data_IF_837935607261
#
_entry.id   IF_837935607261
#
_cell.length_a   1.000
_cell.length_b   1.000
_cell.length_c   1.000
_cell.angle_alpha   90.00
_cell.angle_beta   90.00
_cell.angle_gamma   90.00
#
_symmetry.space_group_name_H-M   'P 1'
#
loop_
_entity.id
_entity.type
_entity.pdbx_description
1 polymer ?
#
# COMPACT_ATOMS: atom_id res chain seq x y z
N UNK A 1 -13.14 -5.62 15.07
CA UNK A 1 -12.31 -5.75 13.84
C UNK A 1 -12.37 -4.74 13.21
N UNK A 2 -11.65 -3.59 12.35
CA UNK A 2 -11.74 -2.56 11.72
C UNK A 2 -12.51 -2.95 9.74
N UNK A 3 -13.51 -2.55 9.26
CA UNK A 3 -14.39 -3.12 8.61
C UNK A 3 -12.81 -3.52 7.39
N UNK A 4 -12.18 -3.17 7.01
CA UNK A 4 -11.49 -2.99 5.95
C UNK A 4 -10.02 -4.15 6.25
N UNK A 5 -10.16 -4.84 7.89
CA UNK A 5 -9.66 -6.05 7.84
C UNK A 5 -10.55 -7.26 7.50
N UNK A 6 -11.54 -6.63 7.87
CA UNK A 6 -12.87 -7.84 7.78
C UNK A 6 -13.06 -8.03 5.90
N UNK A 7 -12.74 -7.15 5.30
CA UNK A 7 -12.75 -7.24 3.84
C UNK A 7 -11.51 -7.97 3.16
N UNK A 8 -10.38 -7.56 3.81
CA UNK A 8 -8.87 -8.48 3.37
C UNK A 8 -9.38 -10.04 3.65
N UNK A 9 -9.87 -10.12 5.11
CA UNK A 9 -9.81 -11.59 5.40
C UNK A 9 -10.61 -12.30 4.79
N UNK A 10 -11.81 -11.50 4.62
CA UNK A 10 -12.69 -12.36 3.43
C UNK A 10 -12.26 -12.57 2.26
N UNK A 11 -11.86 -11.96 1.33
CA UNK A 11 -10.90 -11.93 0.42
C UNK A 11 -9.81 -13.03 0.15
N UNK A 12 -9.45 -13.09 1.64
CA UNK A 12 -8.07 -14.00 1.18
C UNK A 12 -8.86 -15.92 1.75
N UNK A 13 -9.51 -15.70 2.47
CA UNK A 13 -10.63 -16.81 2.76
C UNK A 13 -10.90 -17.50 1.67
N UNK A 14 -11.60 -16.86 0.32
CA UNK A 14 -12.26 -16.71 -0.47
C UNK A 14 -11.27 -17.49 -1.33
N UNK A 15 -10.19 -17.36 -1.80
CA UNK A 15 -9.03 -17.03 -2.27
C UNK A 15 -8.34 -18.41 -2.36
N UNK A 16 -8.34 -18.47 -0.57
CA UNK A 16 -7.57 -20.00 -0.07
C UNK A 16 -8.57 -21.28 -0.73
N UNK A 17 -9.85 -21.11 -0.40
CA UNK A 17 -10.70 -21.96 -0.85
C UNK A 17 -10.77 -22.32 -2.01
N UNK A 18 -10.78 -21.08 -3.27
CA UNK A 18 -10.55 -21.40 -4.50
C UNK A 18 -9.96 -22.12 -4.78
N UNK A 19 -8.22 -21.76 -4.14
CA UNK A 19 -7.14 -22.55 -3.91
C UNK A 19 -7.34 -23.98 -3.69
N UNK A 20 -7.72 -24.49 -2.72
CA UNK A 20 -8.23 -25.94 -2.54
C UNK A 20 -8.74 -26.11 -3.42
N UNK A 21 -9.98 -25.70 -3.67
CA UNK A 21 -10.76 -26.55 -5.42
C UNK A 21 -9.95 -26.41 -6.77
N UNK A 22 -8.97 -25.67 -6.82
CA UNK A 22 -8.45 -26.15 -7.71
C UNK A 22 -7.15 -27.05 -7.63
N UNK A 23 -6.59 -26.93 -6.43
CA UNK A 23 -5.31 -28.17 -6.04
C UNK A 23 -6.23 -29.50 -6.26
N UNK A 24 -7.43 -29.69 -5.61
CA UNK A 24 -8.53 -30.90 -5.29
C UNK A 24 -8.81 -31.41 -7.13
N UNK A 25 -9.09 -30.38 -8.04
CA UNK A 25 -9.21 -30.99 -8.91
C UNK A 25 -7.66 -31.44 -9.90
N UNK A 26 -6.52 -31.08 -9.73
CA UNK A 26 -5.37 -31.42 -10.24
C UNK A 26 -4.81 -30.25 -10.84
N UNK A 27 -5.95 -29.47 -11.09
CA UNK A 27 -5.35 -28.24 -11.83
C UNK A 27 -4.61 -27.62 -11.83
N UNK A 28 -3.82 -26.85 -12.62
CA UNK A 28 -2.39 -26.39 -12.70
C UNK A 28 -2.99 -24.47 -13.04
N UNK A 29 -2.27 -23.75 -12.61
CA UNK A 29 -2.77 -22.50 -12.56
C UNK A 29 -2.95 -21.92 -13.93
N UNK A 30 -1.82 -22.47 -14.76
CA UNK A 30 -1.75 -22.24 -16.18
C UNK A 30 -3.39 -22.87 -16.80
N UNK A 31 -3.96 -23.46 -16.35
CA UNK A 31 -5.08 -24.24 -17.31
C UNK A 31 -6.02 -23.21 -16.61
N UNK A 32 -6.47 -22.87 -15.34
CA UNK A 32 -7.35 -21.76 -15.11
C UNK A 32 -7.48 -20.46 -15.42
N UNK A 33 -5.81 -20.07 -16.04
CA UNK A 33 -5.97 -18.90 -16.78
C UNK A 33 -6.34 -19.18 -18.32
N UNK A 34 -5.98 -20.03 -18.53
CA UNK A 34 -6.78 -20.33 -20.23
C UNK A 34 -7.98 -20.43 -20.24
N UNK A 35 -8.81 -21.06 -19.79
CA UNK A 35 -9.79 -21.58 -19.18
C UNK A 35 -10.62 -19.83 -19.37
N UNK A 36 -10.21 -18.97 -18.39
CA UNK A 36 -10.82 -17.67 -18.32
C UNK A 36 -10.52 -16.53 -18.95
N UNK A 37 -9.47 -17.24 -20.37
CA UNK A 37 -9.13 -16.30 -21.02
C UNK A 37 -8.01 -15.31 -21.16
N UNK A 38 -7.38 -15.31 -20.05
CA UNK A 38 -5.91 -14.54 -19.93
C UNK A 38 -5.01 -15.67 -20.11
N UNK A 39 -3.47 -14.87 -20.34
CA UNK A 39 -2.68 -15.02 -20.77
C UNK A 39 -1.57 -15.52 -20.02
N UNK A 40 -1.74 -14.97 -18.78
CA UNK A 40 -0.55 -15.02 -17.45
C UNK A 40 -1.17 -15.45 -16.18
N UNK A 41 -0.59 -16.26 -15.75
CA UNK A 41 -1.01 -17.03 -14.26
C UNK A 41 -1.59 -15.65 -13.32
N UNK A 42 -1.05 -14.63 -13.72
CA UNK A 42 -1.12 -13.54 -12.45
C UNK A 42 -2.30 -13.50 -11.68
N UNK A 43 -3.39 -13.53 -12.55
CA UNK A 43 -4.93 -13.57 -12.41
C UNK A 43 -5.62 -14.37 -11.37
N UNK A 44 -5.03 -15.85 -12.16
CA UNK A 44 -5.77 -16.93 -10.71
C UNK A 44 -4.67 -16.93 -9.38
N UNK A 45 -3.28 -16.19 -9.84
CA UNK A 45 -2.97 -15.94 -8.27
C UNK A 45 -3.22 -15.21 -7.38
N UNK A 46 -3.87 -14.13 -8.30
CA UNK A 46 -4.55 -12.61 -7.33
C UNK A 46 -5.73 -13.08 -6.85
N UNK A 47 -6.70 -13.66 -7.56
CA UNK A 47 -7.68 -14.34 -6.51
C UNK A 47 -7.43 -15.44 -5.79
N UNK A 48 -6.58 -16.55 -5.84
CA UNK A 48 -6.29 -16.94 -4.87
C UNK A 48 -5.11 -16.81 -3.60
N UNK A 49 -4.61 -15.57 -3.76
CA UNK A 49 -4.16 -14.76 -3.08
C UNK A 49 -5.06 -13.81 -2.33
N UNK A 50 -6.09 -13.69 -2.10
CA UNK A 50 -7.11 -12.44 -1.99
C UNK A 50 -6.78 -11.41 -2.21
N UNK A 51 -6.60 -11.35 -3.76
CA UNK A 51 -5.88 -9.99 -3.72
C UNK A 51 -7.00 -8.96 -4.93
N UNK A 52 -8.05 -9.82 -5.48
CA UNK A 52 -8.85 -9.53 -6.40
C UNK A 52 -9.94 -10.14 -6.31
N UNK A 53 -11.06 -10.07 -6.54
CA UNK A 53 -12.44 -10.93 -6.94
C UNK A 53 -12.22 -11.32 -8.04
N UNK A 54 -13.14 -12.62 -8.42
CA UNK A 54 -13.49 -13.07 -9.83
C UNK A 54 -14.12 -11.70 -10.18
N UNK A 55 -14.15 -11.71 -11.34
CA UNK A 55 -15.07 -10.93 -12.49
C UNK A 55 -15.71 -11.20 -13.48
N UNK A 56 -16.81 -10.84 -13.35
CA UNK A 56 -17.91 -11.36 -14.71
C UNK A 56 -18.06 -12.63 -14.39
N UNK A 57 -18.17 -13.54 -15.86
CA UNK A 57 -18.48 -15.23 -15.15
C UNK A 57 -16.77 -15.78 -14.98
N UNK A 58 -15.99 -15.39 -14.53
CA UNK A 58 -14.63 -16.06 -13.99
C UNK A 58 -14.99 -16.85 -12.97
N UNK A 59 -15.90 -16.61 -11.65
CA UNK A 59 -15.79 -18.16 -10.89
C UNK A 59 -16.48 -18.85 -11.63
N UNK A 60 -17.81 -18.51 -12.55
CA UNK A 60 -18.74 -19.87 -13.21
C UNK A 60 -18.11 -20.80 -13.79
N UNK A 61 -16.82 -20.52 -14.66
CA UNK A 61 -15.83 -20.84 -16.10
C UNK A 61 -14.62 -21.39 -14.47
N UNK A 62 -13.81 -21.21 -13.76
CA UNK A 62 -13.09 -21.94 -12.64
C UNK A 62 -14.16 -23.02 -11.99
N UNK A 63 -15.77 -22.83 -11.48
CA UNK A 63 -15.86 -23.88 -10.84
C UNK A 63 -16.91 -25.08 -11.97
N UNK A 64 -16.81 -25.07 -13.11
CA UNK A 64 -17.01 -25.87 -14.25
C UNK A 64 -15.52 -26.66 -14.70
N UNK A 65 -14.59 -25.56 -14.56
CA UNK A 65 -13.40 -26.47 -14.80
C UNK A 65 -12.79 -27.38 -13.49
N UNK A 66 -12.84 -26.70 -12.45
CA UNK A 66 -12.60 -27.43 -11.35
C UNK A 66 -13.47 -28.53 -11.17
N UNK A 67 -14.63 -29.08 -11.84
CA UNK A 67 -15.85 -29.70 -11.44
C UNK A 67 -16.42 -29.53 -9.99
N UNK A 68 -16.82 -28.30 -9.56
CA UNK A 68 -17.38 -28.06 -8.45
C UNK A 68 -19.15 -28.44 -8.23
N UNK A 69 -19.41 -29.15 -6.68
CA UNK A 69 -20.77 -29.63 -7.04
C UNK A 69 -21.42 -28.51 -6.52
N UNK A 70 -23.27 -28.46 -6.95
CA UNK A 70 -23.33 -27.11 -6.31
C UNK A 70 -23.54 -26.78 -5.35
N UNK A 71 -23.05 -27.40 -3.97
CA UNK A 71 -22.94 -27.39 -2.99
C UNK A 71 -21.61 -26.15 -2.16
N UNK A 72 -20.59 -26.92 -3.50
CA UNK A 72 -19.19 -26.41 -3.50
C UNK A 72 -19.39 -24.98 -3.95
N UNK A 73 -20.05 -24.87 -5.67
CA UNK A 73 -20.41 -23.59 -6.11
C UNK A 73 -21.50 -22.86 -4.90
N UNK A 74 -22.14 -22.87 -4.25
CA UNK A 74 -23.18 -21.77 -3.69
C UNK A 74 -22.20 -21.55 -2.43
N UNK A 75 -21.08 -22.13 -1.73
CA UNK A 75 -20.24 -21.86 -1.07
C UNK A 75 -18.98 -20.68 -1.51
N UNK A 76 -18.86 -20.80 -2.90
CA UNK A 76 -17.93 -19.93 -3.34
C UNK A 76 -18.35 -18.71 -3.01
N UNK A 77 -19.81 -18.40 -3.79
CA UNK A 77 -20.94 -17.44 -4.39
C UNK A 77 -21.04 -16.73 -2.96
N UNK A 78 -21.35 -17.44 -2.00
CA UNK A 78 -22.26 -16.64 -0.87
C UNK A 78 -20.88 -15.91 0.05
N UNK A 79 -19.52 -17.21 -0.36
CA UNK A 79 -18.25 -16.17 0.66
C UNK A 79 -17.80 -15.05 -0.50
N UNK A 80 -18.60 -15.03 -1.85
CA UNK A 80 -18.03 -13.43 -2.70
C UNK A 80 -18.72 -12.61 -2.29
N UNK A 81 -19.90 -13.11 -2.63
CA UNK A 81 -20.87 -12.41 -2.08
C UNK A 81 -21.29 -11.48 -0.60
N UNK A 82 -20.59 -12.12 0.35
CA UNK A 82 -20.94 -11.67 1.41
C UNK A 82 -19.59 -11.14 1.37
N UNK A 83 -18.22 -10.92 0.77
CA UNK A 83 -17.06 -10.57 1.19
C UNK A 83 -16.94 -9.31 0.12
N UNK A 84 -17.92 -8.77 -1.23
CA UNK A 84 -18.07 -7.97 -1.40
C UNK A 84 -19.03 -7.25 -1.02
N UNK A 85 -20.10 -7.80 -0.22
CA UNK A 85 -20.96 -6.97 0.80
C UNK A 85 -20.58 -6.00 2.03
N UNK A 86 -19.21 -6.48 2.37
CA UNK A 86 -18.53 -5.49 3.25
C UNK A 86 -17.99 -4.52 2.61
N UNK A 87 -18.87 -3.48 2.84
CA UNK A 87 -18.62 -1.84 2.45
C UNK A 87 -17.15 -1.42 2.97
N UNK A 88 -16.57 -0.77 1.75
CA UNK A 88 -15.37 -0.50 2.45
C UNK A 88 -14.19 -0.06 0.88
N UNK A 89 -13.51 -0.73 0.29
CA UNK A 89 -13.09 -0.76 -0.50
C UNK A 89 -13.00 0.57 -1.83
N UNK A 90 -12.87 1.52 -1.34
CA UNK A 90 -13.07 2.84 -2.22
C UNK A 90 -11.85 2.60 -3.47
N UNK A 91 -10.94 1.70 -3.30
CA UNK A 91 -9.81 1.57 -4.34
C UNK A 91 -10.43 0.68 -5.55
N UNK A 92 -11.76 0.20 -5.40
CA UNK A 92 -12.14 -0.79 -6.96
C UNK A 92 -11.75 -0.16 -8.04
N UNK A 93 -12.42 1.11 -8.01
CA UNK A 93 -12.60 2.07 -8.98
C UNK A 93 -11.42 1.97 -9.95
N UNK A 94 -10.08 1.65 -9.19
CA UNK A 94 -9.01 2.33 -10.10
C UNK A 94 -8.05 0.91 -10.53
N UNK A 95 -8.82 -0.21 -10.50
CA UNK A 95 -8.49 -1.56 -10.49
C UNK A 95 -7.75 -1.26 -12.26
N UNK A 96 -8.07 -1.13 -13.03
CA UNK A 96 -7.92 -0.73 -14.43
C UNK A 96 -7.38 -0.01 -14.75
N UNK A 97 -6.69 0.95 -13.95
CA UNK A 97 -6.05 2.00 -14.20
C UNK A 97 -4.80 2.00 -14.02
N UNK A 98 -4.29 1.17 -12.59
CA UNK A 98 -3.40 1.46 -12.12
C UNK A 98 -2.44 -0.11 -11.82
N UNK A 99 -1.34 -0.49 -11.66
CA UNK A 99 -0.87 -1.38 -11.27
C UNK A 99 -1.50 -2.07 -10.35
N UNK A 100 -1.63 -3.64 -10.16
CA UNK A 100 -2.33 -4.25 -8.97
C UNK A 100 -1.36 -4.17 -7.91
N UNK A 101 -0.21 -4.02 -7.66
CA UNK A 101 0.81 -4.05 -7.06
C UNK A 101 0.11 -3.03 -5.97
N UNK A 102 0.21 -1.68 -7.04
CA UNK A 102 -0.17 -0.38 -6.12
C UNK A 102 -1.55 -0.78 -5.63
N UNK A 103 -3.12 -1.55 -6.45
CA UNK A 103 -3.91 -2.21 -5.53
C UNK A 103 -3.93 -2.50 -4.40
N UNK A 104 -3.29 -3.50 -4.12
CA UNK A 104 -2.79 -4.88 -3.27
C UNK A 104 -1.86 -3.81 -1.72
N UNK A 105 -1.50 -2.74 -2.23
CA UNK A 105 -0.56 -1.60 -1.38
C UNK A 105 -1.90 -1.13 -0.60
N UNK A 106 -2.92 0.10 -1.60
CA UNK A 106 -3.81 0.50 -0.96
C UNK A 106 -4.64 -0.47 -0.11
N UNK A 107 -4.93 -0.99 -0.15
CA UNK A 107 -5.98 -2.87 0.67
C UNK A 107 -4.77 -2.91 1.92
N UNK A 108 -3.46 -3.28 2.00
CA UNK A 108 -3.17 -3.02 3.21
C UNK A 108 -2.63 -1.96 3.82
N UNK A 109 -2.76 -0.84 3.69
CA UNK A 109 -3.01 0.39 3.86
C UNK A 109 -3.99 0.52 4.60
N UNK A 110 -5.14 0.52 3.92
CA UNK A 110 -6.33 0.73 4.11
C UNK A 110 -6.95 -0.45 5.44
N UNK A 111 -6.40 -1.55 5.56
CA UNK A 111 -6.64 -2.55 6.44
C UNK A 111 -5.77 -2.19 7.77
N UNK A 112 -4.55 -1.69 7.37
CA UNK A 112 -3.84 -1.51 8.88
C UNK A 112 -4.30 -1.41 10.19
N UNK A 113 -3.79 -1.85 11.34
CA UNK A 113 -3.84 -0.77 12.70
C UNK A 113 -2.46 -0.17 13.23
N UNK A 114 -1.48 -0.40 12.50
CA UNK A 114 -0.43 0.16 12.45
C UNK A 114 0.81 0.21 11.18
N UNK A 115 1.14 1.45 10.59
CA UNK A 115 2.23 0.89 9.53
C UNK A 115 3.45 2.07 9.71
N UNK A 116 4.33 1.48 9.27
CA UNK A 116 5.96 1.71 9.34
C UNK A 116 6.45 1.90 8.24
N UNK A 117 6.82 2.91 7.79
CA UNK A 117 7.17 3.61 6.30
C UNK A 117 8.75 4.00 6.49
N UNK A 118 8.99 3.35 5.68
CA UNK A 118 11.45 3.79 5.92
C UNK A 118 11.07 4.65 4.44
N UNK A 119 11.64 5.98 4.29
CA UNK A 119 11.49 6.38 2.95
C UNK A 119 13.06 7.69 3.08
N UNK A 120 14.05 6.91 1.83
CA UNK A 120 15.26 7.32 2.11
C UNK A 120 15.00 9.02 1.14
N UNK A 121 14.83 8.44 0.19
CA UNK A 121 14.41 9.72 -1.45
C UNK A 121 13.30 10.27 -2.03
N UNK A 122 12.21 10.00 -1.17
CA UNK A 122 10.59 10.40 -1.62
C UNK A 122 9.62 10.98 -0.23
N UNK A 123 8.79 11.82 -0.11
CA UNK A 123 7.83 11.59 1.18
C UNK A 123 7.08 10.54 0.51
N UNK A 124 6.57 9.57 1.28
CA UNK A 124 5.87 8.56 1.03
C UNK A 124 3.93 8.96 0.63
N UNK A 125 3.55 8.43 -0.63
CA UNK A 125 2.61 9.24 -1.16
C UNK A 125 1.35 9.59 0.21
N UNK A 126 1.39 8.59 1.34
CA UNK A 126 -0.04 8.87 1.91
C UNK A 126 0.48 10.11 2.66
N UNK A 127 1.22 11.18 2.56
CA UNK A 127 1.44 12.22 3.51
C UNK A 127 2.14 13.18 2.05
N UNK A 128 1.95 12.87 0.59
CA UNK A 128 1.86 14.09 -0.37
C UNK A 128 1.16 14.77 -0.50
N UNK A 129 1.20 16.39 -0.75
CA UNK A 129 0.71 17.23 -1.12
C UNK A 129 -0.01 16.80 -2.73
N UNK A 130 -1.00 17.68 -3.02
CA UNK A 130 -1.36 17.52 -4.07
C UNK A 130 -0.83 17.83 -5.53
N UNK A 131 -0.06 19.15 -5.46
CA UNK A 131 1.21 19.48 -5.85
C UNK A 131 2.45 18.80 -6.04
N UNK A 132 2.82 18.31 -4.50
CA UNK A 132 3.92 17.48 -4.72
C UNK A 132 3.94 16.02 -5.77
N UNK A 133 2.24 15.82 -5.29
CA UNK A 133 2.37 14.04 -6.20
C UNK A 133 2.19 14.23 -7.51
N UNK A 134 1.62 15.29 -8.06
CA UNK A 134 1.30 15.94 -9.56
C UNK A 134 2.95 16.26 -10.11
N UNK A 135 4.08 16.78 -9.44
CA UNK A 135 5.03 17.13 -9.89
C UNK A 135 6.17 16.04 -9.96
N UNK A 136 5.94 14.88 -8.93
CA UNK A 136 6.50 13.31 -9.13
C UNK A 136 5.77 12.69 -10.00
N UNK A 137 4.63 13.11 -10.61
CA UNK A 137 3.82 11.75 -11.71
C UNK A 137 3.82 12.68 -13.05
N UNK A 138 4.39 13.92 -13.33
CA UNK A 138 4.82 15.13 -14.53
C UNK A 138 6.30 14.23 -14.41
N UNK A 139 7.44 14.42 -13.03
CA UNK A 139 8.66 13.92 -13.67
C UNK A 139 8.74 12.74 -14.13
N UNK A 140 8.30 11.71 -13.85
CA UNK A 140 8.23 9.78 -14.08
C UNK A 140 7.84 9.11 -15.23
N UNK A 141 6.43 10.28 -15.52
CA UNK A 141 5.24 9.65 -16.75
C UNK A 141 5.27 10.82 -17.88
N UNK A 142 6.82 11.39 -18.17
CA UNK A 142 6.81 12.24 -18.37
C UNK A 142 6.45 11.97 -20.57
N UNK A 143 6.88 10.69 -20.36
CA UNK A 143 6.64 10.51 -21.86
C UNK A 143 5.83 9.49 -22.01
N UNK A 144 4.99 9.42 -21.33
CA UNK A 144 3.97 7.95 -21.19
C UNK A 144 2.47 8.17 -20.75
N UNK A 145 2.38 9.53 -19.76
CA UNK A 145 0.66 9.63 -19.54
C UNK A 145 0.17 10.46 -20.29
N UNK A 146 -1.02 10.52 -20.39
CA UNK A 146 -1.62 11.26 -20.74
C UNK A 146 -2.52 12.56 -19.75
N UNK A 147 -2.98 13.89 -19.65
CA UNK A 147 -3.34 14.57 -18.88
C UNK A 147 -4.33 13.74 -17.65
N UNK A 148 -5.09 12.99 -17.73
CA UNK A 148 -6.21 12.19 -17.42
C UNK A 148 -5.83 11.17 -16.25
N UNK A 149 -4.57 10.51 -16.58
CA UNK A 149 -3.84 9.80 -15.77
C UNK A 149 -2.96 10.38 -14.89
N UNK A 150 -2.59 11.33 -14.77
CA UNK A 150 -2.41 12.38 -13.91
C UNK A 150 -3.05 12.89 -12.55
N UNK A 151 -4.36 13.49 -13.17
CA UNK A 151 -5.52 13.67 -12.22
C UNK A 151 -5.71 12.85 -11.82
N UNK A 152 -6.25 11.32 -12.13
CA UNK A 152 -6.43 10.27 -11.41
C UNK A 152 -5.34 9.50 -10.32
N UNK A 153 -3.81 9.55 -10.96
CA UNK A 153 -2.50 9.51 -9.90
C UNK A 153 -2.71 10.61 -8.43
N UNK A 154 -2.96 11.73 -8.96
CA UNK A 154 -3.21 12.66 -7.74
C UNK A 154 -4.66 12.32 -6.88
N UNK A 155 -5.87 12.09 -7.48
CA UNK A 155 -6.69 11.65 -6.89
C UNK A 155 -6.66 10.81 -6.11
N UNK A 156 -6.48 9.43 -6.48
CA UNK A 156 -6.09 7.95 -5.74
C UNK A 156 -5.19 8.51 -4.44
N UNK A 157 -3.68 9.30 -4.42
CA UNK A 157 -2.96 9.83 -3.23
C UNK A 157 -3.93 10.70 -2.38
N UNK A 158 -4.64 11.50 -2.69
CA UNK A 158 -5.39 12.50 -1.89
C UNK A 158 -6.56 11.37 -1.58
N UNK A 159 -7.19 10.35 -1.41
CA UNK A 159 -8.02 9.65 -1.07
C UNK A 159 -7.61 8.56 -0.32
N UNK A 160 -5.96 7.88 -0.58
CA UNK A 160 -5.04 7.47 0.56
C UNK A 160 -5.18 7.67 1.64
N UNK A 161 -4.76 9.45 1.67
CA UNK A 161 -4.38 10.31 2.93
C UNK A 161 -5.64 10.68 3.64
N UNK A 162 -6.40 10.03 3.15
CA UNK A 162 -7.88 10.41 4.35
C UNK A 162 -7.68 9.40 5.49
N UNK A 163 -7.01 7.93 5.55
CA UNK A 163 -7.07 7.47 6.38
C UNK A 163 -6.41 7.95 7.47
N UNK A 164 -5.54 8.75 7.61
CA UNK A 164 -5.00 9.66 8.77
C UNK A 164 -6.14 10.09 9.19
N UNK A 165 -7.17 10.76 8.91
CA UNK A 165 -8.20 11.37 9.59
C UNK A 165 -9.38 10.54 10.14
N UNK A 166 -9.47 9.14 9.49
CA UNK A 166 -11.18 8.51 10.01
C UNK A 166 -11.26 8.08 10.88
N UNK A 167 -12.51 7.44 11.20
CA UNK A 167 -13.25 7.47 12.76
C UNK A 167 -11.74 6.55 13.25
N UNK A 168 -11.02 5.68 13.24
CA UNK A 168 -10.42 4.78 13.36
C UNK A 168 -9.36 4.76 12.95
N UNK A 169 -8.15 5.78 12.63
CA UNK A 169 -6.95 5.87 12.21
C UNK A 169 -5.69 4.84 12.41
N UNK A 170 -5.51 4.01 11.40
CA UNK A 170 -3.58 3.63 12.05
C UNK A 170 -2.79 4.54 13.11
N UNK A 171 -2.07 3.72 13.77
CA UNK A 171 -0.55 4.47 13.99
C UNK A 171 0.17 4.36 12.75
N UNK A 172 1.08 5.53 12.26
CA UNK A 172 1.49 5.78 11.59
C UNK A 172 2.68 6.37 12.01
N UNK A 173 3.87 5.64 11.31
CA UNK A 173 5.64 6.13 11.94
C UNK A 173 5.95 6.02 10.37
N UNK A 174 6.53 7.43 10.43
CA UNK A 174 7.21 7.71 8.93
C UNK A 174 8.62 8.05 9.60
N UNK A 175 9.80 7.38 9.23
CA UNK A 175 11.24 7.87 9.23
C UNK A 175 11.81 7.98 7.48
N UNK A 176 11.95 9.41 7.35
CA UNK A 176 12.48 9.81 6.40
C UNK A 176 13.66 10.07 6.71
N UNK A 177 14.84 9.94 5.03
CA UNK A 177 16.15 11.08 5.15
C UNK A 177 16.13 12.03 4.99
N UNK A 178 16.86 13.03 5.74
CA UNK A 178 16.81 14.60 5.65
C UNK A 178 16.78 14.62 4.25
N UNK A 179 17.43 13.96 3.20
CA UNK A 179 17.61 14.51 1.25
C UNK A 179 15.68 14.30 1.01
N UNK A 180 14.90 13.64 1.62
CA UNK A 180 13.86 13.45 0.88
C UNK A 180 12.79 14.79 1.48
N UNK A 181 13.48 15.11 2.42
CA UNK A 181 12.19 16.96 2.87
C UNK A 181 13.08 18.23 2.67
N UNK A 182 14.86 17.31 1.93
CA UNK A 182 15.43 18.82 1.07
C UNK A 182 15.24 18.91 -0.21
N UNK A 183 14.77 17.90 -0.87
CA UNK A 183 14.66 17.90 -2.41
C UNK A 183 13.72 18.74 -2.62
N UNK A 184 13.77 19.81 -3.56
CA UNK A 184 13.33 20.67 -4.01
C UNK A 184 11.87 19.96 -5.57
N UNK A 185 10.98 18.96 -5.15
CA UNK A 185 10.07 18.47 -5.68
C UNK A 185 9.11 19.17 -6.02
N UNK A 186 9.01 19.98 -7.61
CA UNK A 186 7.56 21.03 -7.87
C UNK A 186 8.45 22.34 -7.53
N UNK A 187 10.30 22.74 -7.27
CA UNK A 187 10.09 23.84 -6.84
C UNK A 187 9.86 24.31 -5.10
N UNK A 188 10.60 25.22 -4.91
CA UNK A 188 10.61 25.87 -3.70
C UNK A 188 9.38 25.84 -2.83
N UNK A 189 8.29 26.65 -3.66
CA UNK A 189 7.01 27.06 -3.26
C UNK A 189 6.08 25.62 -2.73
N UNK A 190 6.16 24.66 -3.93
CA UNK A 190 5.51 23.39 -3.48
C UNK A 190 6.23 22.72 -2.28
N UNK A 191 7.34 22.48 -2.11
CA UNK A 191 8.13 22.05 -0.91
C UNK A 191 7.81 22.89 0.23
N UNK A 192 7.36 23.87 0.30
CA UNK A 192 7.06 24.57 1.50
C UNK A 192 5.92 23.87 1.73
N UNK A 193 4.98 24.19 1.54
CA UNK A 193 3.47 23.48 0.78
C UNK A 193 3.54 22.20 1.49
N UNK A 194 4.62 21.56 1.19
CA UNK A 194 4.72 19.81 1.22
C UNK A 194 4.75 20.14 3.09
N UNK A 195 6.21 20.53 3.55
CA UNK A 195 6.49 20.29 4.62
C UNK A 195 5.48 21.42 5.48
N UNK A 196 4.95 22.42 5.15
CA UNK A 196 3.63 22.85 6.32
C UNK A 196 2.77 21.73 6.34
N UNK A 197 2.61 20.87 4.88
CA UNK A 197 1.54 19.80 5.61
C UNK A 197 1.99 18.48 6.36
N UNK A 198 3.48 18.16 6.12
CA UNK A 198 4.20 17.52 7.28
C UNK A 198 4.36 17.39 8.57
N UNK A 199 4.53 18.98 9.06
CA UNK A 199 4.23 19.27 10.39
C UNK A 199 3.22 19.54 10.58
N UNK A 200 1.98 19.79 10.26
CA UNK A 200 0.74 19.53 10.56
C UNK A 200 0.42 17.89 10.92
N UNK A 201 0.56 17.20 9.87
CA UNK A 201 0.65 16.02 10.47
C UNK A 201 1.45 15.62 11.27
N UNK A 202 2.38 15.46 11.41
CA UNK A 202 3.67 15.13 12.73
C UNK A 202 2.82 15.63 14.47
N UNK A 203 2.29 16.46 14.27
CA UNK A 203 1.36 16.92 15.47
C UNK A 203 0.20 16.21 15.86
N UNK A 204 -0.29 15.17 14.95
CA UNK A 204 -1.49 14.14 15.19
C UNK A 204 -1.11 13.41 16.17
N UNK A 205 -1.67 12.77 17.11
CA UNK A 205 -1.64 11.57 18.02
C UNK A 205 -1.63 10.33 17.36
N UNK A 206 -2.06 10.12 15.92
CA UNK A 206 -1.56 9.15 15.09
C UNK A 206 -0.19 8.97 14.50
N UNK A 207 0.37 9.97 14.31
CA UNK A 207 1.19 10.17 13.29
C UNK A 207 2.83 10.16 14.43
N UNK A 208 3.68 9.70 14.07
CA UNK A 208 4.96 9.68 14.25
C UNK A 208 5.90 10.50 12.93
N UNK A 209 6.36 11.40 13.33
CA UNK A 209 7.45 11.59 11.81
C UNK A 209 8.71 11.69 12.62
N UNK A 210 9.71 10.82 11.85
CA UNK A 210 11.32 10.84 12.39
C UNK A 210 12.28 11.02 11.27
N UNK A 211 13.34 12.17 10.74
CA UNK A 211 14.23 12.59 10.56
C UNK A 211 15.67 12.17 10.71
N UNK A 212 16.05 11.02 9.84
CA UNK A 212 17.44 11.16 9.94
C UNK A 212 18.54 11.61 9.43
N UNK A 213 18.84 12.59 9.97
CA UNK A 213 20.09 13.46 9.67
C UNK A 213 21.17 13.55 8.89
N UNK A 214 21.55 13.77 7.81
CA UNK A 214 22.75 13.85 7.13
C UNK A 214 24.11 13.80 7.73
N UNK A 215 24.17 14.26 8.99
CA UNK A 215 25.10 13.91 9.69
C UNK A 215 24.79 12.75 10.78
N UNK A 216 23.91 11.91 10.54
CA UNK A 216 23.85 10.34 11.77
C UNK A 216 24.89 9.23 10.60
N UNK A 217 25.35 8.94 11.35
CA UNK A 217 26.40 7.48 11.29
C UNK A 217 26.20 6.45 10.60
N UNK A 218 24.67 6.54 9.74
CA UNK A 218 24.58 5.35 9.58
C UNK A 218 23.84 5.69 8.12
N UNK A 219 23.65 5.32 7.28
CA UNK A 219 22.70 5.40 6.00
C UNK A 219 21.25 5.06 5.89
N UNK A 220 20.36 5.57 5.76
CA UNK A 220 18.46 5.01 4.93
C UNK A 220 18.76 4.50 3.72
N UNK A 221 19.55 2.88 3.55
CA UNK A 221 19.25 2.02 2.33
C UNK A 221 17.83 2.17 1.70
N UNK A 222 17.53 1.70 2.24
CA UNK A 222 15.86 0.90 1.98
C UNK A 222 14.83 1.56 2.05
N UNK A 223 13.80 1.42 1.21
CA UNK A 223 12.50 2.29 1.36
C UNK A 223 11.62 1.13 1.13
N UNK A 224 10.86 0.55 2.18
CA UNK A 224 9.77 -0.05 2.13
C UNK A 224 8.53 0.39 3.48
N UNK A 225 7.41 -0.42 3.36
CA UNK A 225 6.51 -0.18 3.71
C UNK A 225 6.01 -1.28 5.26
N UNK A 226 6.08 -1.96 6.61
CA UNK A 226 5.32 -2.06 6.73
C UNK A 226 3.71 -2.09 7.65
N UNK A 227 3.22 -3.23 7.73
CA UNK A 227 1.58 -3.12 7.48
C UNK A 227 1.25 -4.15 8.76
N UNK A 228 0.77 -3.85 9.84
CA UNK A 228 0.58 -4.30 11.20
C UNK A 228 -0.94 -4.52 10.70
N UNK A 229 -1.69 -5.42 11.06
CA UNK A 229 -3.12 -5.95 11.03
C UNK A 229 -4.07 -6.03 12.29
N UNK A 230 -5.05 -5.98 12.73
CA UNK A 230 -6.05 -6.28 14.12
C UNK A 230 -6.40 -8.10 13.79
N UNK A 231 -5.91 -8.85 14.50
CA UNK A 231 -6.56 -10.13 14.69
C UNK A 231 -5.31 -11.13 14.95
N UNK A 232 -5.53 -12.43 15.98
CA UNK A 232 -4.59 -12.88 16.32
C UNK A 232 -3.90 -13.78 15.01
N UNK A 233 -4.71 -14.12 14.12
CA UNK A 233 -3.86 -14.70 12.59
C UNK A 233 -3.23 -14.12 11.89
N UNK A 234 -3.35 -12.74 11.87
CA UNK A 234 -3.05 -11.60 10.99
C UNK A 234 -1.43 -12.00 10.85
N UNK A 235 -0.59 -11.95 9.86
CA UNK A 235 0.86 -12.27 9.62
C UNK A 235 0.84 -10.86 9.19
N UNK A 236 1.64 -9.76 9.57
CA UNK A 236 2.54 -8.66 8.96
C UNK A 236 2.67 -9.00 7.60
N UNK A 237 2.94 -7.84 6.98
CA UNK A 237 3.26 -7.80 6.09
C UNK A 237 4.22 -6.51 5.34
N UNK A 238 5.51 -6.47 4.84
CA UNK A 238 6.16 -5.97 4.27
C UNK A 238 6.27 -5.56 3.11
N UNK A 239 6.34 -4.67 2.48
CA UNK A 239 6.11 -4.23 1.23
C UNK A 239 7.68 -3.02 0.39
N UNK A 240 8.21 -3.84 -0.40
CA UNK A 240 9.06 -3.09 -1.15
C UNK A 240 9.02 -2.84 -2.08
N UNK A 241 9.33 -1.15 -2.31
CA UNK A 241 9.48 -0.66 -3.89
C UNK A 241 10.34 -1.18 -4.69
N UNK A 242 10.06 -1.82 -5.79
CA UNK A 242 11.02 -2.69 -7.23
C UNK A 242 10.60 -1.70 -8.46
N UNK A 243 11.90 -1.63 -9.16
CA UNK A 243 11.63 -0.90 -10.44
C UNK A 243 10.56 -1.44 -11.17
N UNK A 244 10.19 -2.25 -10.84
CA UNK A 244 8.91 -2.54 -11.80
C UNK A 244 7.41 -2.63 -11.13
N UNK A 245 7.21 -2.34 -9.70
CA UNK A 245 6.15 -2.42 -8.81
C UNK A 245 6.45 -3.01 -7.27
N UNK A 246 5.65 -2.74 -6.13
CA UNK A 246 5.63 -3.37 -5.25
C UNK A 246 5.42 -4.89 -4.85
N UNK A 247 6.81 -5.21 -4.22
CA UNK A 247 6.81 -6.78 -3.90
C UNK A 247 6.17 -7.14 -2.26
N UNK A 248 6.22 -7.73 -1.80
CA UNK A 248 5.21 -8.41 -0.62
C UNK A 248 5.87 -9.54 0.27
N UNK A 249 6.32 -9.10 0.93
CA UNK A 249 7.04 -10.20 2.04
C UNK A 249 5.84 -10.20 3.28
N UNK A 250 5.74 -11.93 3.71
CA UNK A 250 4.50 -12.63 4.75
C UNK A 250 5.28 -13.42 5.31
N UNK A 251 6.92 -13.69 5.11
CA UNK A 251 7.37 -15.24 5.84
C UNK A 251 7.85 -14.39 7.14
N UNK A 252 7.22 -15.17 8.70
CA UNK A 252 8.32 -14.96 9.71
C UNK A 252 9.54 -14.24 10.03
N UNK A 253 10.11 -15.17 8.85
CA UNK A 253 11.80 -14.89 9.02
C UNK A 253 12.19 -13.21 8.68
N UNK A 254 11.87 -12.79 7.34
CA UNK A 254 11.77 -11.46 6.56
C UNK A 254 10.91 -10.68 7.52
N UNK A 255 9.84 -10.82 8.38
CA UNK A 255 9.24 -9.54 8.76
C UNK A 255 10.23 -9.21 10.21
N UNK A 256 10.89 -10.47 11.14
CA UNK A 256 11.18 -9.97 12.05
C UNK A 256 12.78 -9.50 11.46
N UNK A 257 13.98 -9.88 10.65
CA UNK A 257 14.69 -8.89 10.59
C UNK A 257 14.04 -7.48 10.20
N UNK A 258 12.99 -7.13 9.29
CA UNK A 258 12.58 -5.69 9.17
C UNK A 258 12.41 -5.28 10.33
N UNK A 259 11.83 -5.60 11.36
CA UNK A 259 11.59 -5.17 12.63
C UNK A 259 13.37 -4.67 13.45
N UNK A 260 14.16 -5.54 13.20
CA UNK A 260 15.64 -5.17 13.42
C UNK A 260 16.43 -4.06 12.62
N UNK A 261 15.65 -4.00 11.85
CA UNK A 261 16.11 -2.91 10.91
C UNK A 261 15.56 -1.91 10.93
N UNK A 262 14.05 -1.20 11.57
CA UNK A 262 13.28 -0.21 11.80
C UNK A 262 13.67 -0.12 13.27
N UNK A 263 14.46 -0.79 13.91
CA UNK A 263 14.82 -0.31 15.39
C UNK A 263 16.19 0.45 15.37
N UNK A 264 17.30 -0.31 14.51
CA UNK A 264 18.20 0.50 14.17
C UNK A 264 17.87 2.23 13.37
N UNK A 265 16.81 1.93 12.26
CA UNK A 265 16.37 3.15 12.04
C UNK A 265 15.69 4.44 12.45
N UNK A 266 15.32 4.15 14.14
CA UNK A 266 14.71 4.49 14.80
C UNK A 266 15.92 5.38 16.06
N UNK A 267 16.85 4.46 16.07
CA UNK A 267 17.63 4.76 17.04
C UNK A 267 18.81 6.22 16.31
N UNK A 268 18.98 6.26 15.29
CA UNK A 268 20.22 7.32 13.97
C UNK A 268 19.12 8.33 14.01
N UNK A 269 17.94 8.26 13.88
CA UNK A 269 16.53 9.47 13.56
C UNK A 269 16.37 9.94 14.77
N UNK A 270 16.75 11.28 14.32
CA UNK A 270 15.95 12.54 15.30
C UNK A 270 14.72 11.78 16.27
N UNK A 271 14.54 12.53 17.44
CA UNK A 271 13.27 12.11 17.85
C UNK A 271 12.20 12.68 17.30
N UNK A 272 10.88 12.49 16.96
CA UNK A 272 9.80 13.07 16.39
C UNK A 272 9.44 14.49 16.83
N UNK A 273 10.07 15.58 18.26
CA UNK A 273 9.99 16.47 18.30
C UNK A 273 10.84 17.31 17.59
N UNK A 274 12.42 16.80 17.53
CA UNK A 274 13.53 17.38 17.12
C UNK A 274 13.21 16.87 15.54
N UNK A 275 12.79 15.91 14.92
CA UNK A 275 12.34 16.36 13.62
C UNK A 275 11.58 16.91 12.99
N UNK A 276 10.27 17.49 14.17
CA UNK A 276 9.72 18.78 13.75
C UNK A 276 10.35 19.71 13.62
N UNK A 277 11.05 20.37 14.63
CA UNK A 277 12.34 21.63 14.73
C UNK A 277 12.92 21.22 13.55
N UNK A 278 13.26 20.19 12.82
CA UNK A 278 14.25 20.03 11.66
C UNK A 278 13.51 20.34 10.55
N UNK A 279 12.20 20.27 10.34
CA UNK A 279 11.82 20.47 9.54
C UNK A 279 10.77 21.52 9.53
N UNK A 280 10.64 22.12 10.63
CA UNK A 280 10.23 23.64 10.51
C UNK A 280 11.62 24.84 9.73
N UNK A 281 13.06 24.16 9.88
CA UNK A 281 14.67 25.32 9.97
C UNK A 281 14.25 24.86 8.48
N UNK A 282 14.51 23.93 7.86
CA UNK A 282 14.17 23.62 6.24
C UNK A 282 13.33 24.10 5.63
N UNK A 283 12.13 24.58 6.73
CA UNK A 283 11.13 25.62 5.94
C UNK A 283 11.35 26.67 5.90
N UNK A 284 11.93 27.07 6.77
CA UNK A 284 12.16 28.67 6.56
C UNK A 284 13.15 29.03 6.12
N UNK A 285 14.23 28.09 5.59
CA UNK A 285 15.62 28.20 4.86
C UNK A 285 15.05 28.59 3.47
N UNK A 286 13.96 27.46 3.26
CA UNK A 286 13.41 27.81 2.03
C UNK A 286 12.37 29.34 1.46
N UNK A 287 11.94 29.57 2.66
CA UNK A 287 10.80 31.20 2.71
C UNK A 287 12.32 31.92 2.42
N UNK A 288 13.74 32.26 2.68
CA UNK A 288 14.68 32.85 3.13
C UNK A 288 15.62 32.72 1.27
N UNK A 289 15.19 32.41 0.35
CA UNK A 289 16.05 31.77 -0.55
C UNK A 289 15.19 32.37 -1.81
#
# INVERSE_FOLDING_TARGET
MALNTAAMVARRRFGQALKEARSAAGVVQADATRAIGRKTVDRISQIERGMSWPKGEELDTLAELYGLDAVQCMRLATMLHEGQAIKGTWWTQYEDEFPESLMQFIAYEDAAQRIVTCAGSLIPGILQTAEYARSISEAILKTYASTGFLDRSVEIRAKRRQIITRKQPPLLEIILGEGAVRQQVGGASVMMRQLDSLIADGQRRNVSIRVIPMDARATVAYMFTSFEFSGADEKPVVAFDAMNGLSFRKKSGDVRSIRGYLNAMREISASPLDSLDLLRAIRKELDSA
#
